data_IF_816703926533
#
_entry.id   IF_816703926533
#
_cell.length_a   1.000
_cell.length_b   1.000
_cell.length_c   1.000
_cell.angle_alpha   90.00
_cell.angle_beta   90.00
_cell.angle_gamma   90.00
#
_symmetry.space_group_name_H-M   'P 1'
#
loop_
_entity.id
_entity.type
_entity.pdbx_description
1 polymer ?
#
# COMPACT_ATOMS: atom_id res chain seq x y z
N UNK A 1 28.29 -20.31 -24.90
CA UNK A 1 29.17 -21.23 -23.87
C UNK A 1 30.39 -20.61 -23.35
N UNK A 2 30.97 -20.87 -21.94
CA UNK A 2 32.19 -21.10 -21.61
C UNK A 2 32.37 -22.23 -21.97
N UNK A 3 33.78 -21.96 -22.66
CA UNK A 3 35.11 -23.34 -23.34
C UNK A 3 35.65 -24.00 -21.43
N UNK A 4 35.53 -25.37 -21.78
CA UNK A 4 35.77 -26.54 -20.79
C UNK A 4 37.32 -25.94 -20.26
N UNK A 5 38.26 -25.36 -20.90
CA UNK A 5 39.38 -25.23 -20.60
C UNK A 5 39.39 -23.45 -20.24
N UNK A 6 38.32 -22.60 -20.04
CA UNK A 6 38.84 -21.44 -19.51
C UNK A 6 38.57 -21.49 -17.85
N UNK A 7 39.78 -21.40 -17.29
CA UNK A 7 40.46 -21.85 -16.04
C UNK A 7 39.85 -20.55 -15.23
N UNK A 8 39.41 -19.21 -15.98
CA UNK A 8 39.01 -17.93 -15.31
C UNK A 8 37.21 -17.84 -15.15
N UNK A 9 36.93 -18.76 -14.07
CA UNK A 9 35.03 -18.74 -14.19
C UNK A 9 34.98 -17.57 -12.61
N UNK A 10 33.85 -16.73 -13.47
CA UNK A 10 33.14 -15.92 -12.52
C UNK A 10 32.82 -16.08 -11.20
N UNK A 11 33.59 -16.24 -10.71
CA UNK A 11 32.64 -16.89 -8.99
C UNK A 11 31.68 -16.11 -8.37
N UNK A 12 30.53 -17.29 -8.05
CA UNK A 12 29.05 -16.47 -8.08
C UNK A 12 29.05 -15.61 -6.89
N UNK A 13 29.78 -15.77 -5.76
CA UNK A 13 30.10 -14.48 -4.72
C UNK A 13 30.12 -13.33 -5.46
N UNK A 14 30.96 -12.70 -7.14
CA UNK A 14 31.24 -11.94 -7.33
C UNK A 14 29.64 -10.74 -7.56
N UNK A 15 28.87 -12.04 -8.03
CA UNK A 15 27.69 -11.67 -8.50
C UNK A 15 26.74 -10.79 -7.66
N UNK A 16 26.38 -11.38 -6.23
CA UNK A 16 26.20 -11.35 -5.46
C UNK A 16 26.86 -10.06 -4.62
N UNK A 17 28.03 -9.64 -4.90
CA UNK A 17 28.98 -8.29 -4.26
C UNK A 17 29.18 -7.29 -5.78
N UNK A 18 28.98 -7.86 -6.63
CA UNK A 18 28.15 -6.80 -7.62
C UNK A 18 26.87 -5.86 -7.45
N UNK A 19 26.21 -6.73 -7.10
CA UNK A 19 24.92 -6.44 -6.52
C UNK A 19 24.80 -5.33 -5.61
N UNK A 20 24.96 -6.06 -4.79
CA UNK A 20 24.85 -5.09 -2.75
C UNK A 20 26.47 -3.89 -3.05
N UNK A 21 27.55 -3.81 -4.07
CA UNK A 21 27.72 -2.56 -4.01
C UNK A 21 27.99 -1.51 -4.99
N UNK A 22 27.65 -2.36 -6.24
CA UNK A 22 27.60 -1.42 -7.21
C UNK A 22 25.87 -1.28 -7.50
N UNK A 23 24.44 -1.53 -7.45
CA UNK A 23 23.70 -1.38 -7.28
C UNK A 23 22.64 -1.49 -6.75
N UNK A 24 23.19 -1.01 -5.51
CA UNK A 24 22.46 -0.74 -4.43
C UNK A 24 21.86 1.10 -4.50
N UNK A 25 22.71 1.99 -4.73
CA UNK A 25 21.92 3.10 -4.56
C UNK A 25 21.85 3.75 -6.64
N UNK A 26 21.41 3.06 -7.17
CA UNK A 26 21.05 3.27 -8.64
C UNK A 26 19.58 2.95 -9.02
N UNK A 27 19.22 3.98 -9.15
CA UNK A 27 17.41 3.44 -9.82
C UNK A 27 17.44 2.47 -10.72
N UNK A 28 17.84 1.48 -10.84
CA UNK A 28 17.89 0.51 -11.81
C UNK A 28 17.02 0.03 -11.99
N UNK A 29 15.63 0.24 -11.55
CA UNK A 29 14.65 -0.18 -12.23
C UNK A 29 13.91 0.96 -13.55
N UNK A 30 14.14 2.39 -12.98
CA UNK A 30 14.04 3.28 -14.21
C UNK A 30 14.53 2.96 -15.16
N UNK A 31 16.33 3.00 -14.74
CA UNK A 31 16.98 2.71 -15.91
C UNK A 31 16.78 1.82 -16.96
N UNK A 32 16.62 0.87 -16.58
CA UNK A 32 15.98 -0.33 -17.40
C UNK A 32 14.57 -0.57 -17.76
N UNK A 33 13.48 0.30 -17.38
CA UNK A 33 12.41 0.17 -17.69
C UNK A 33 12.23 1.31 -19.19
N UNK A 34 13.41 2.49 -18.63
CA UNK A 34 13.26 3.74 -19.81
C UNK A 34 14.24 3.42 -21.00
N UNK A 35 15.19 2.48 -21.00
CA UNK A 35 15.94 1.56 -21.49
C UNK A 35 14.87 1.04 -22.54
N UNK A 36 14.25 0.17 -22.01
CA UNK A 36 13.17 -0.79 -23.04
C UNK A 36 12.03 -0.16 -23.47
N UNK A 37 11.57 1.01 -22.99
CA UNK A 37 10.84 2.05 -23.00
C UNK A 37 10.96 2.90 -24.70
N UNK A 38 12.13 3.43 -24.69
CA UNK A 38 13.01 3.83 -25.95
C UNK A 38 12.96 3.15 -26.91
N UNK A 39 13.94 1.97 -26.82
CA UNK A 39 13.54 0.45 -27.74
C UNK A 39 11.96 0.82 -28.55
N UNK A 40 11.31 0.41 -27.55
CA UNK A 40 9.69 0.33 -27.95
C UNK A 40 9.24 1.37 -28.81
N UNK A 41 9.82 2.47 -28.57
CA UNK A 41 9.26 4.46 -29.38
C UNK A 41 10.34 4.30 -30.50
N UNK A 42 11.40 3.90 -30.31
CA UNK A 42 12.01 3.74 -31.44
C UNK A 42 11.72 2.51 -32.60
N UNK A 43 11.49 1.93 -32.09
CA UNK A 43 10.54 0.64 -33.50
C UNK A 43 9.08 0.71 -33.57
N UNK A 44 8.29 2.00 -33.02
CA UNK A 44 7.21 2.29 -33.04
C UNK A 44 6.40 1.48 -32.50
N UNK A 45 6.88 0.63 -31.54
CA UNK A 45 5.81 -0.41 -30.98
C UNK A 45 4.71 0.36 -30.29
N UNK A 46 4.98 1.01 -29.61
CA UNK A 46 3.90 2.38 -28.40
C UNK A 46 3.61 3.09 -29.58
N UNK A 47 2.56 2.92 -29.84
CA UNK A 47 1.89 3.72 -30.84
C UNK A 47 0.09 4.45 -29.83
N UNK A 48 -0.36 3.52 -29.08
CA UNK A 48 -1.32 4.18 -28.02
C UNK A 48 -0.92 4.92 -26.85
N UNK A 49 -1.78 6.32 -26.68
CA UNK A 49 -1.55 6.58 -25.48
C UNK A 49 -2.41 6.28 -24.46
N UNK A 50 -2.83 5.38 -24.25
CA UNK A 50 -3.96 4.48 -23.39
C UNK A 50 -2.85 3.64 -22.35
N UNK A 51 -3.16 3.84 -21.43
CA UNK A 51 -2.03 3.38 -20.20
C UNK A 51 -3.05 2.86 -19.14
N UNK A 52 -2.61 1.02 -18.97
CA UNK A 52 -3.23 0.34 -17.84
C UNK A 52 -2.55 0.62 -16.45
N UNK A 53 -2.95 1.04 -14.94
CA UNK A 53 -2.54 1.35 -13.76
C UNK A 53 -2.93 -0.42 -13.09
N UNK A 54 -2.24 -0.97 -12.53
CA UNK A 54 -2.66 -1.47 -11.74
C UNK A 54 -1.24 -1.89 -10.29
N UNK A 55 -1.46 -2.50 -9.47
CA UNK A 55 -0.71 -3.04 -8.57
C UNK A 55 -0.60 -4.42 -8.29
N UNK A 56 -0.24 -5.02 -8.40
CA UNK A 56 0.46 -6.49 -7.96
C UNK A 56 1.74 -6.80 -6.79
N UNK A 57 1.19 -8.01 -5.93
CA UNK A 57 2.05 -8.35 -4.53
C UNK A 57 3.30 -9.16 -5.07
N UNK A 58 3.78 -9.05 -4.49
CA UNK A 58 5.28 -10.55 -4.19
C UNK A 58 5.20 -10.78 -2.95
N UNK A 59 5.12 -12.30 -2.01
CA UNK A 59 5.22 -12.32 -1.00
C UNK A 59 6.90 -12.30 -0.74
N UNK A 60 6.79 -11.64 1.13
CA UNK A 60 8.67 -11.85 1.41
C UNK A 60 9.02 -13.60 1.25
N UNK A 61 9.87 -13.39 0.98
CA UNK A 61 10.98 -14.64 1.37
C UNK A 61 10.50 -15.18 3.03
N UNK A 62 10.65 -14.54 3.73
CA UNK A 62 10.36 -14.61 5.23
C UNK A 62 8.99 -14.44 5.62
N UNK A 63 8.37 -15.91 6.31
CA UNK A 63 6.96 -15.13 7.12
C UNK A 63 6.97 -14.19 8.09
N UNK A 64 5.92 -13.30 8.41
CA UNK A 64 5.65 -12.40 9.47
C UNK A 64 5.80 -13.66 10.77
N UNK A 65 6.48 -13.23 11.61
CA UNK A 65 6.33 -13.86 12.92
C UNK A 65 5.74 -12.54 14.48
N UNK A 66 5.20 -13.11 15.26
CA UNK A 66 4.33 -12.32 16.10
C UNK A 66 5.62 -11.63 17.02
N UNK A 67 5.65 -10.41 17.17
CA UNK A 67 6.76 -9.60 17.48
C UNK A 67 6.96 -10.16 18.80
N UNK A 68 6.15 -10.94 19.79
CA UNK A 68 6.22 -11.76 21.26
C UNK A 68 6.68 -12.47 21.35
N UNK A 69 7.10 -13.38 20.16
CA UNK A 69 7.74 -14.68 19.85
C UNK A 69 8.92 -14.23 19.62
N UNK A 70 9.02 -13.09 18.86
CA UNK A 70 10.59 -12.79 17.68
C UNK A 70 11.65 -12.00 18.78
N UNK A 71 10.79 -11.22 19.74
CA UNK A 71 11.29 -10.73 21.05
C UNK A 71 11.57 -11.57 22.06
N UNK A 72 11.31 -12.43 21.95
CA UNK A 72 11.73 -13.57 23.34
C UNK A 72 12.41 -14.58 22.35
N UNK A 73 12.52 -14.87 21.24
CA UNK A 73 13.65 -15.95 20.61
C UNK A 73 15.02 -14.71 20.40
N UNK A 74 15.01 -13.13 20.41
CA UNK A 74 16.02 -12.19 19.78
C UNK A 74 16.79 -12.20 21.29
N UNK A 75 16.20 -11.95 22.56
CA UNK A 75 16.83 -12.24 23.79
C UNK A 75 17.29 -13.44 24.09
N UNK A 76 16.79 -14.52 23.88
CA UNK A 76 17.30 -16.09 24.12
C UNK A 76 18.83 -15.80 23.40
N UNK A 77 18.81 -15.89 21.97
CA UNK A 77 20.12 -15.65 20.98
C UNK A 77 20.76 -14.74 21.96
N UNK A 78 20.42 -13.69 22.11
CA UNK A 78 21.47 -12.52 23.33
C UNK A 78 21.85 -13.46 24.37
N UNK A 79 20.99 -13.50 25.15
CA UNK A 79 21.51 -14.71 25.87
C UNK A 79 22.85 -15.76 25.98
N UNK A 80 22.33 -16.32 25.15
CA UNK A 80 23.31 -17.28 24.64
C UNK A 80 25.17 -16.52 24.59
N UNK A 81 24.66 -15.66 23.75
CA UNK A 81 25.93 -15.00 22.84
C UNK A 81 26.71 -14.15 24.51
N UNK A 82 25.87 -13.36 25.76
CA UNK A 82 26.46 -12.92 26.80
C UNK A 82 26.82 -14.10 27.68
N UNK A 83 26.49 -15.26 27.72
CA UNK A 83 26.91 -16.60 28.79
C UNK A 83 28.44 -16.81 28.00
N UNK A 84 28.09 -17.46 26.62
CA UNK A 84 29.97 -17.76 26.58
C UNK A 84 30.98 -16.78 26.47
N UNK A 85 30.75 -15.78 27.07
CA UNK A 85 31.20 -14.66 27.27
C UNK A 85 31.75 -14.57 28.61
N UNK A 86 30.77 -14.54 29.77
CA UNK A 86 30.65 -14.50 30.95
C UNK A 86 29.02 -15.37 31.33
N UNK A 87 29.12 -16.49 31.80
CA UNK A 87 28.12 -17.51 31.76
C UNK A 87 27.62 -17.15 33.23
N UNK A 88 28.17 -16.24 34.46
CA UNK A 88 27.93 -15.78 35.45
C UNK A 88 26.82 -14.49 35.29
N UNK A 89 26.63 -13.90 34.06
CA UNK A 89 26.22 -12.59 33.66
C UNK A 89 24.90 -12.71 34.39
N UNK A 90 24.11 -12.52 35.29
CA UNK A 90 22.81 -12.24 35.51
C UNK A 90 22.17 -10.99 34.52
N UNK A 91 20.73 -11.81 33.85
CA UNK A 91 20.23 -11.18 32.81
C UNK A 91 18.75 -11.41 33.27
N UNK A 92 17.69 -10.47 32.77
CA UNK A 92 16.31 -10.61 33.20
C UNK A 92 15.77 -11.72 32.95
N UNK A 93 15.05 -12.70 33.54
CA UNK A 93 14.77 -13.72 33.14
C UNK A 93 13.05 -13.87 32.40
N UNK A 94 13.08 -14.81 31.31
CA UNK A 94 11.99 -14.62 30.64
C UNK A 94 10.73 -14.84 31.00
N UNK A 95 9.54 -14.03 30.67
CA UNK A 95 8.22 -14.25 31.41
C UNK A 95 7.78 -15.09 31.14
N UNK A 96 6.98 -15.84 32.54
CA UNK A 96 5.81 -16.88 31.83
C UNK A 96 4.89 -16.31 31.51
N UNK A 97 4.36 -16.67 30.24
CA UNK A 97 3.14 -15.89 29.43
C UNK A 97 1.89 -17.01 29.62
N UNK A 98 2.00 -17.80 30.53
CA UNK A 98 0.49 -18.79 30.36
C UNK A 98 -0.43 -18.14 30.89
N UNK A 99 -2.03 -18.41 30.46
CA UNK A 99 -2.69 -17.52 31.43
C UNK A 99 -3.06 -16.37 30.44
N UNK A 100 -1.69 -15.49 30.27
CA UNK A 100 -2.20 -14.37 29.36
C UNK A 100 -3.03 -14.02 28.50
N UNK A 101 -3.08 -13.32 28.07
CA UNK A 101 -4.25 -12.23 26.67
C UNK A 101 -2.96 -11.97 25.90
N UNK A 102 -3.48 -11.97 24.66
CA UNK A 102 -2.08 -11.91 23.58
C UNK A 102 -1.56 -10.18 23.85
N UNK A 103 -2.62 -9.17 24.08
CA UNK A 103 -2.25 -8.08 24.66
C UNK A 103 -1.50 -8.03 25.95
N UNK A 104 -1.69 -8.73 26.81
CA UNK A 104 -0.55 -8.47 28.06
C UNK A 104 0.58 -9.44 27.66
N UNK A 105 0.43 -10.59 27.32
CA UNK A 105 1.60 -11.39 26.96
C UNK A 105 2.83 -9.89 26.23
N UNK A 106 2.10 -9.32 24.93
CA UNK A 106 3.19 -9.04 24.32
C UNK A 106 3.47 -7.54 25.22
N UNK A 107 2.53 -6.62 26.40
CA UNK A 107 3.14 -5.85 27.27
C UNK A 107 4.25 -6.60 28.06
N UNK A 108 4.31 -7.37 28.43
CA UNK A 108 5.07 -8.40 29.93
C UNK A 108 6.81 -8.25 28.78
N UNK A 109 6.51 -9.22 27.59
CA UNK A 109 7.75 -9.17 26.63
C UNK A 109 8.30 -8.08 26.52
N UNK A 110 7.80 -7.43 25.85
CA UNK A 110 7.95 -5.90 25.65
C UNK A 110 8.87 -5.60 27.19
N UNK A 111 8.31 -5.23 27.56
CA UNK A 111 8.68 -4.33 29.05
C UNK A 111 10.34 -5.22 29.52
N UNK A 112 10.15 -6.75 29.30
CA UNK A 112 11.56 -7.28 29.71
C UNK A 112 12.55 -7.39 29.17
N UNK A 113 12.22 -6.89 27.29
CA UNK A 113 13.14 -6.74 26.64
C UNK A 113 13.93 -5.60 26.57
N UNK A 114 12.85 -4.30 27.37
CA UNK A 114 13.29 -3.09 27.65
C UNK A 114 14.75 -3.46 28.87
N UNK A 115 14.31 -3.91 29.45
CA UNK A 115 14.93 -4.03 30.73
C UNK A 115 16.31 -4.94 30.42
N UNK A 116 16.04 -6.04 29.46
CA UNK A 116 16.80 -6.54 29.49
C UNK A 116 18.25 -5.83 28.63
N UNK A 117 17.90 -5.03 27.05
CA UNK A 117 18.90 -4.09 27.38
C UNK A 117 19.36 -3.03 27.78
N UNK A 118 18.49 -2.65 28.68
CA UNK A 118 19.20 -1.63 30.14
C UNK A 118 20.18 -2.86 30.91
N UNK A 119 20.26 -3.81 31.18
CA UNK A 119 20.89 -4.29 31.78
C UNK A 119 22.24 -4.91 31.37
N UNK A 120 22.31 -4.99 29.85
CA UNK A 120 23.56 -5.58 29.30
C UNK A 120 23.96 -4.00 28.87
N UNK A 121 23.65 -3.09 28.56
CA UNK A 121 24.45 -1.73 28.74
C UNK A 121 24.65 -1.16 29.86
N UNK A 122 24.42 -1.50 30.78
CA UNK A 122 24.89 -1.23 32.15
C UNK A 122 26.42 -2.09 32.28
N UNK A 123 26.83 -2.72 31.54
CA UNK A 123 28.10 -3.35 31.54
C UNK A 123 29.19 -2.96 29.79
N UNK A 124 29.50 -1.70 30.09
CA UNK A 124 30.63 -1.60 28.93
C UNK A 124 31.30 -2.57 28.70
N UNK A 125 32.38 -2.75 28.91
CA UNK A 125 33.15 -3.70 28.62
C UNK A 125 32.31 -5.52 27.65
N UNK A 126 31.34 -5.41 27.94
CA UNK A 126 30.02 -6.65 27.30
C UNK A 126 30.00 -5.65 26.00
N UNK A 127 29.24 -4.42 25.87
CA UNK A 127 29.36 -3.59 24.86
C UNK A 127 30.22 -3.69 23.90
N UNK A 128 31.40 -3.23 24.61
CA UNK A 128 32.55 -2.98 23.57
C UNK A 128 32.75 -4.16 22.52
N UNK A 129 31.92 -5.81 23.09
CA UNK A 129 32.36 -6.61 22.34
C UNK A 129 31.31 -7.05 20.36
N UNK A 130 32.26 -6.83 19.74
CA UNK A 130 31.13 -6.72 18.12
C UNK A 130 30.06 -7.75 18.29
N UNK A 131 30.31 -9.26 18.79
CA UNK A 131 29.23 -9.84 18.66
C UNK A 131 27.87 -9.48 19.53
N UNK A 132 28.13 -8.88 20.76
CA UNK A 132 27.05 -8.58 21.72
C UNK A 132 26.33 -7.44 21.17
N UNK A 133 27.07 -6.15 20.48
CA UNK A 133 26.84 -4.87 20.04
C UNK A 133 25.74 -5.24 19.21
N UNK A 134 26.37 -6.02 18.25
CA UNK A 134 25.57 -5.99 16.98
C UNK A 134 24.32 -6.61 17.47
N UNK A 135 24.50 -7.72 18.55
CA UNK A 135 22.93 -8.85 18.84
C UNK A 135 22.06 -7.18 19.64
N UNK A 136 22.61 -6.30 20.16
CA UNK A 136 21.60 -5.68 21.27
C UNK A 136 21.24 -4.61 20.03
N UNK A 137 21.87 -4.00 19.27
CA UNK A 137 21.49 -2.87 18.24
C UNK A 137 20.23 -3.85 17.76
N UNK A 138 20.06 -4.85 17.09
CA UNK A 138 18.86 -5.56 16.19
C UNK A 138 17.89 -5.86 17.53
N UNK A 139 18.43 -6.18 19.01
CA UNK A 139 17.57 -5.89 19.81
C UNK A 139 16.46 -4.58 19.89
N UNK A 140 17.25 -3.95 19.96
CA UNK A 140 17.14 -2.68 19.78
C UNK A 140 16.02 -2.08 19.12
N UNK A 141 16.21 -1.94 17.48
CA UNK A 141 15.28 -2.00 16.01
C UNK A 141 13.94 -2.54 16.60
N UNK A 142 14.22 -4.28 16.78
CA UNK A 142 12.87 -5.18 16.87
C UNK A 142 12.09 -4.42 18.10
N UNK A 143 12.43 -3.91 19.14
CA UNK A 143 11.76 -3.34 20.02
C UNK A 143 11.42 -2.09 19.69
N UNK A 144 12.08 -1.44 19.08
CA UNK A 144 11.88 0.25 17.99
C UNK A 144 10.01 -0.06 17.48
N UNK A 145 10.97 -1.26 16.84
CA UNK A 145 9.50 -1.78 15.54
C UNK A 145 8.56 -2.30 16.23
N UNK A 146 8.60 -3.16 17.32
CA UNK A 146 7.45 -3.69 18.11
C UNK A 146 6.61 -3.00 18.98
N UNK A 147 6.90 -1.49 18.93
CA UNK A 147 5.90 -0.50 19.76
C UNK A 147 5.26 0.33 18.29
N UNK A 148 5.49 0.26 17.32
CA UNK A 148 4.67 0.61 16.25
C UNK A 148 3.85 -0.34 15.59
N UNK A 149 4.49 -1.66 15.57
CA UNK A 149 3.60 -2.75 15.43
C UNK A 149 3.30 -3.98 15.46
N UNK A 150 2.37 -4.87 15.77
CA UNK A 150 2.38 -6.08 16.38
C UNK A 150 3.03 -7.25 15.39
N UNK A 151 3.74 -7.12 14.35
CA UNK A 151 4.42 -7.92 13.29
C UNK A 151 5.49 -7.77 12.81
N UNK A 152 6.11 -8.43 13.40
CA UNK A 152 8.19 -8.35 12.93
C UNK A 152 8.21 -9.31 11.78
N UNK A 153 9.56 -9.09 11.40
CA UNK A 153 10.12 -10.35 10.40
C UNK A 153 11.74 -10.13 10.50
N UNK A 154 12.13 -11.05 9.70
CA UNK A 154 13.50 -11.20 9.15
C UNK A 154 13.40 -10.22 7.97
N UNK A 155 12.70 -9.52 7.65
CA UNK A 155 12.39 -9.11 6.41
C UNK A 155 12.41 -7.55 6.79
N UNK A 156 12.93 -6.44 6.61
CA UNK A 156 13.20 -5.29 7.36
C UNK A 156 11.85 -4.30 6.47
N UNK A 157 11.63 -4.52 5.52
CA UNK A 157 10.76 -3.74 4.84
C UNK A 157 9.37 -4.23 4.44
N UNK A 158 9.38 -5.56 4.44
CA UNK A 158 8.02 -6.25 4.38
C UNK A 158 6.93 -6.06 5.05
N UNK A 159 5.86 -5.98 5.01
CA UNK A 159 4.95 -5.70 5.33
C UNK A 159 3.26 -6.31 5.09
N UNK A 160 2.58 -6.04 6.33
CA UNK A 160 0.94 -7.11 5.89
C UNK A 160 0.43 -6.23 4.81
N UNK A 161 0.07 -6.17 3.78
CA UNK A 161 -1.11 -5.83 2.80
C UNK A 161 -1.83 -6.77 2.87
N UNK A 162 -3.55 -5.72 2.37
CA UNK A 162 -4.71 -6.63 1.72
C UNK A 162 -4.86 -7.05 0.54
N UNK A 163 -5.35 -8.17 -0.01
CA UNK A 163 -5.79 -8.59 -1.22
C UNK A 163 -7.46 -7.55 -1.14
N UNK A 164 -8.39 -8.21 -0.24
CA UNK A 164 -9.15 -8.73 0.10
C UNK A 164 -9.61 -7.99 1.70
N UNK A 165 -10.64 -7.98 2.37
CA UNK A 165 -11.27 -7.92 3.87
C UNK A 165 -11.09 -9.43 4.57
N UNK A 166 -10.90 -10.53 3.73
CA UNK A 166 -10.68 -11.28 4.87
C UNK A 166 -9.10 -12.15 4.21
N UNK A 167 -7.69 -11.17 3.08
CA UNK A 167 -7.21 -12.31 2.48
C UNK A 167 -6.52 -10.92 2.56
N UNK A 168 -5.04 -11.46 3.72
CA UNK A 168 -4.00 -10.72 3.37
C UNK A 168 -2.81 -11.69 2.92
N UNK A 169 -1.28 -10.60 2.68
CA UNK A 169 0.32 -11.24 2.11
C UNK A 169 0.66 -10.43 3.05
N UNK A 170 1.87 -11.31 3.73
CA UNK A 170 3.39 -10.54 3.97
C UNK A 170 4.29 -10.57 2.96
N UNK A 171 4.79 -9.01 2.28
CA UNK A 171 5.48 -8.65 1.57
C UNK A 171 5.87 -7.28 0.85
N UNK A 172 5.69 -7.19 -0.63
CA UNK A 172 5.68 -5.72 -1.20
C UNK A 172 4.87 -5.62 -2.43
N UNK A 173 4.42 -4.54 -2.69
CA UNK A 173 3.87 -4.29 -3.45
C UNK A 173 4.35 -3.49 -4.77
N UNK A 174 4.31 -3.75 -6.35
CA UNK A 174 4.64 -3.50 -7.52
C UNK A 174 3.66 -2.61 -8.08
N UNK A 175 3.54 -1.15 -8.29
CA UNK A 175 2.52 -0.70 -8.96
C UNK A 175 3.05 -0.27 -10.29
N UNK A 176 2.37 -0.74 -11.29
CA UNK A 176 2.67 -0.40 -12.72
C UNK A 176 2.26 0.34 -13.67
N UNK A 177 2.52 1.20 -14.52
CA UNK A 177 1.80 1.19 -15.56
C UNK A 177 2.67 0.75 -16.67
N UNK A 178 1.06 0.35 -17.51
CA UNK A 178 1.55 -0.62 -18.87
C UNK A 178 0.67 -0.46 -20.02
N UNK A 179 1.54 0.24 -21.23
CA UNK A 179 0.73 0.48 -22.82
C UNK A 179 -0.17 -0.40 -23.05
N UNK A 180 -1.06 -0.11 -24.34
CA UNK A 180 -1.95 -1.18 -25.16
C UNK A 180 -1.11 -2.19 -25.36
N UNK A 181 -0.10 -1.79 -25.85
CA UNK A 181 0.87 -3.17 -26.74
C UNK A 181 1.57 -3.91 -25.41
N UNK A 182 1.23 -3.60 -23.88
CA UNK A 182 1.54 -4.64 -23.45
C UNK A 182 2.94 -4.29 -22.69
N UNK A 183 3.42 -2.64 -22.75
CA UNK A 183 4.88 -2.64 -22.67
C UNK A 183 4.73 -2.32 -21.00
N UNK A 184 5.60 -2.38 -20.19
CA UNK A 184 5.60 -1.75 -18.67
C UNK A 184 6.66 -0.25 -18.92
N UNK A 185 5.57 0.53 -18.88
CA UNK A 185 6.48 2.38 -19.14
C UNK A 185 6.80 2.50 -17.80
N UNK A 186 6.23 2.17 -16.98
CA UNK A 186 6.88 2.60 -15.25
C UNK A 186 6.41 1.67 -14.34
N UNK A 187 7.51 1.73 -13.50
CA UNK A 187 7.14 1.38 -11.86
C UNK A 187 7.41 1.79 -11.00
N UNK A 188 6.91 1.53 -9.77
CA UNK A 188 7.68 1.66 -8.55
C UNK A 188 7.17 0.65 -7.13
N UNK A 189 8.39 0.17 -6.50
CA UNK A 189 7.92 -0.74 -5.38
C UNK A 189 7.70 -0.36 -4.20
N UNK A 190 7.04 -0.73 -3.36
CA UNK A 190 6.44 -0.40 -1.80
C UNK A 190 6.38 -1.49 -0.89
N UNK A 191 6.56 -1.60 0.43
CA UNK A 191 5.60 -2.22 1.37
C UNK A 191 4.81 -2.48 0.88
N UNK A 192 3.94 -3.68 1.32
CA UNK A 192 2.55 -4.78 1.30
C UNK A 192 1.60 -3.40 1.67
N UNK A 193 1.93 -2.78 2.29
CA UNK A 193 0.89 -1.91 3.16
C UNK A 193 0.43 -0.19 2.53
N UNK A 194 1.56 -0.08 1.48
CA UNK A 194 1.12 0.56 0.85
C UNK A 194 -0.46 1.12 -0.05
N UNK A 195 -0.71 2.31 0.17
CA UNK A 195 -2.39 2.75 -0.90
C UNK A 195 -1.71 2.84 -2.36
N UNK A 196 -2.71 1.77 -3.33
CA UNK A 196 -2.43 2.15 -4.73
C UNK A 196 -2.56 3.31 -5.28
N UNK A 197 -3.93 4.08 -4.80
CA UNK A 197 -4.19 5.15 -5.33
C UNK A 197 -3.20 6.19 -5.22
N UNK A 198 -2.51 6.27 -3.90
CA UNK A 198 -1.42 7.32 -3.80
C UNK A 198 -0.31 6.97 -4.78
N UNK A 199 -0.04 6.39 -5.20
CA UNK A 199 0.94 5.77 -6.16
C UNK A 199 0.82 6.85 -7.55
N UNK A 200 -0.09 7.20 -7.98
CA UNK A 200 -1.12 7.18 -9.22
C UNK A 200 0.00 8.48 -9.84
N UNK A 201 0.09 9.23 -9.29
CA UNK A 201 0.69 11.08 -9.02
C UNK A 201 2.21 10.24 -9.83
N UNK A 202 3.07 9.84 -8.88
CA UNK A 202 4.45 9.15 -9.23
C UNK A 202 4.71 8.37 -10.24
N UNK A 203 4.18 7.23 -10.59
CA UNK A 203 3.35 6.21 -11.29
C UNK A 203 3.37 7.50 -12.91
N UNK A 204 2.54 8.42 -13.03
CA UNK A 204 1.94 8.96 -14.23
C UNK A 204 3.53 10.00 -14.51
N UNK A 205 3.68 10.63 -13.74
CA UNK A 205 5.46 11.35 -13.51
C UNK A 205 6.77 10.65 -14.49
N UNK A 206 6.61 9.63 -13.86
CA UNK A 206 7.54 8.01 -14.33
C UNK A 206 7.21 8.01 -15.64
N UNK A 207 6.15 8.21 -16.38
CA UNK A 207 5.71 7.46 -17.37
C UNK A 207 6.03 8.61 -18.42
N UNK A 208 5.73 10.29 -18.06
CA UNK A 208 6.45 11.10 -19.04
C UNK A 208 7.56 11.13 -18.80
N UNK A 209 8.45 11.01 -17.82
CA UNK A 209 10.13 10.81 -18.17
C UNK A 209 10.51 9.56 -18.62
N UNK A 210 9.66 8.61 -19.00
CA UNK A 210 10.59 8.27 -20.19
C UNK A 210 10.01 8.18 -21.60
N UNK A 211 9.75 9.54 -21.86
CA UNK A 211 9.01 9.90 -22.87
C UNK A 211 7.84 9.38 -23.69
N UNK A 212 6.47 8.93 -22.83
CA UNK A 212 5.44 8.37 -22.91
C UNK A 212 4.38 9.47 -22.63
N UNK A 213 3.81 10.05 -23.77
CA UNK A 213 2.39 10.94 -24.19
C UNK A 213 1.34 10.03 -23.18
N UNK A 214 0.65 10.82 -22.61
CA UNK A 214 -0.58 9.70 -22.11
C UNK A 214 -2.15 10.65 -22.40
N UNK A 215 -2.90 9.89 -22.95
CA UNK A 215 -4.57 10.56 -22.94
C UNK A 215 -5.45 10.19 -21.69
N UNK A 216 -5.23 9.00 -21.52
CA UNK A 216 -6.03 7.62 -20.89
C UNK A 216 -5.53 7.01 -19.95
N UNK A 217 -5.70 6.91 -18.46
CA UNK A 217 -5.48 6.30 -17.45
C UNK A 217 -6.51 5.34 -17.44
N UNK A 218 -6.04 3.85 -17.73
CA UNK A 218 -7.07 3.07 -16.97
C UNK A 218 -6.92 2.19 -15.52
N UNK A 219 -7.77 2.42 -14.47
CA UNK A 219 -7.40 1.41 -13.52
C UNK A 219 -8.80 1.52 -12.46
N UNK A 220 -8.58 0.74 -11.55
CA UNK A 220 -9.44 0.48 -10.44
C UNK A 220 -10.26 1.04 -9.83
N UNK A 221 -11.08 1.15 -8.66
CA UNK A 221 -11.86 1.83 -7.69
C UNK A 221 -10.59 2.44 -6.55
N UNK A 222 -9.71 2.01 -6.79
CA UNK A 222 -8.60 2.49 -6.20
C UNK A 222 -7.78 3.99 -6.41
N UNK A 223 -7.71 4.12 -7.48
CA UNK A 223 -7.04 4.81 -8.05
C UNK A 223 -8.34 6.50 -8.20
N UNK A 224 -9.63 6.24 -8.41
CA UNK A 224 -10.63 7.51 -8.21
C UNK A 224 -10.71 8.45 -7.14
N UNK A 225 -10.04 8.61 -6.35
CA UNK A 225 -9.99 9.29 -5.31
C UNK A 225 -9.87 10.69 -5.82
N UNK A 226 -10.45 11.59 -4.84
CA UNK A 226 -10.65 13.21 -5.04
C UNK A 226 -9.48 13.24 -5.17
N UNK A 227 -8.72 13.37 -4.71
CA UNK A 227 -7.07 13.88 -4.66
C UNK A 227 -6.46 13.12 -6.42
N UNK A 228 -6.16 12.11 -6.73
CA UNK A 228 -5.79 11.88 -8.26
C UNK A 228 -6.75 12.43 -9.00
N UNK A 229 -7.96 12.71 -9.10
CA UNK A 229 -9.41 13.71 -9.60
C UNK A 229 -9.09 14.63 -10.26
N UNK A 230 -8.76 15.19 -8.78
CA UNK A 230 -8.16 16.69 -9.13
C UNK A 230 -6.57 17.10 -9.33
N UNK A 231 -5.44 16.19 -9.23
CA UNK A 231 -4.08 16.15 -9.79
C UNK A 231 -4.42 16.05 -10.77
N UNK A 232 -4.92 15.06 -11.89
CA UNK A 232 -5.46 15.06 -13.03
C UNK A 232 -5.78 16.40 -13.89
N UNK A 233 -6.79 16.71 -12.98
CA UNK A 233 -7.70 18.10 -13.59
C UNK A 233 -6.72 19.26 -13.85
N UNK A 234 -5.81 19.34 -12.57
CA UNK A 234 -5.05 20.53 -12.30
C UNK A 234 -3.94 20.76 -13.36
N UNK A 235 -3.12 19.05 -13.45
CA UNK A 235 -2.17 18.82 -14.67
C UNK A 235 -2.86 19.12 -16.01
N UNK A 236 -4.10 18.80 -16.48
CA UNK A 236 -5.06 18.85 -17.41
C UNK A 236 -4.46 20.98 -17.87
N UNK A 237 -4.89 21.69 -16.91
CA UNK A 237 -5.50 22.62 -16.82
C UNK A 237 -3.93 23.82 -17.27
N UNK A 238 -2.49 23.04 -16.19
CA UNK A 238 -1.53 23.45 -16.48
C UNK A 238 -1.05 23.61 -17.54
N UNK A 239 -1.07 22.02 -18.31
CA UNK A 239 -0.68 22.08 -19.07
C UNK A 239 -0.52 21.37 -20.49
N UNK A 240 -2.31 22.40 -20.70
CA UNK A 240 -3.56 22.35 -21.60
C UNK A 240 -2.98 20.74 -22.57
N UNK A 241 -3.63 20.01 -21.33
CA UNK A 241 -3.70 18.47 -21.87
C UNK A 241 -5.11 17.83 -21.87
N UNK A 242 -5.40 16.98 -22.48
CA UNK A 242 -7.08 16.34 -21.92
C UNK A 242 -6.89 14.70 -21.30
N UNK A 243 -5.92 14.39 -20.21
CA UNK A 243 -5.41 13.73 -20.08
C UNK A 243 -6.81 12.99 -19.39
N UNK A 244 -7.65 11.85 -19.59
CA UNK A 244 -8.74 11.19 -19.09
C UNK A 244 -8.33 9.93 -17.82
N UNK A 245 -9.29 9.88 -16.57
CA UNK A 245 -8.76 8.83 -15.81
C UNK A 245 -10.11 8.12 -15.72
N UNK A 246 -10.30 6.97 -16.19
CA UNK A 246 -10.76 5.88 -16.56
C UNK A 246 -10.80 4.90 -15.13
N UNK A 247 -11.40 5.20 -14.22
CA UNK A 247 -10.90 4.29 -12.85
C UNK A 247 -12.75 4.29 -12.01
N UNK A 248 -13.39 3.70 -11.85
CA UNK A 248 -15.03 3.59 -11.99
C UNK A 248 -14.94 4.45 -9.65
N UNK A 249 -15.92 5.37 -9.60
CA UNK A 249 -15.71 5.59 -8.46
C UNK A 249 -15.75 4.33 -7.19
N UNK A 250 -15.54 4.70 -6.13
CA UNK A 250 -15.92 3.81 -5.14
C UNK A 250 -17.28 4.24 -4.56
N UNK A 251 -17.87 2.66 -4.52
CA UNK A 251 -19.48 2.68 -4.23
C UNK A 251 -19.94 3.54 -3.14
N UNK A 252 -18.70 3.51 -2.13
CA UNK A 252 -19.57 4.70 -0.81
C UNK A 252 -19.36 5.62 -0.91
N UNK A 253 -19.08 6.46 -2.15
CA UNK A 253 -18.19 7.74 -2.50
C UNK A 253 -19.94 8.05 -4.03
N UNK A 254 -20.07 7.09 -4.49
CA UNK A 254 -21.43 7.31 -5.65
C UNK A 254 -22.75 7.14 -4.88
N UNK A 255 -22.57 6.60 -4.72
CA UNK A 255 -24.18 6.51 -3.37
C UNK A 255 -24.37 7.33 -2.54
N UNK A 256 -23.88 8.25 -2.02
CA UNK A 256 -23.71 9.52 -0.96
C UNK A 256 -24.65 9.31 0.23
N UNK A 257 -25.25 7.92 0.28
CA UNK A 257 -26.26 7.65 1.19
C UNK A 257 -25.65 6.02 1.70
N UNK A 258 -25.83 6.12 3.13
CA UNK A 258 -25.84 4.39 3.18
C UNK A 258 -26.92 3.77 2.97
N UNK A 259 -26.34 2.48 2.19
CA UNK A 259 -27.77 1.40 1.64
C UNK A 259 -28.68 1.25 2.34
N UNK A 260 -29.74 1.32 1.91
CA UNK A 260 -31.25 1.35 2.99
C UNK A 260 -31.37 2.79 3.73
N UNK A 261 -30.81 3.71 3.68
CA UNK A 261 -31.26 4.75 3.97
C UNK A 261 -32.51 5.23 3.59
N UNK A 262 -33.32 5.31 4.63
CA UNK A 262 -34.99 5.44 3.79
C UNK A 262 -35.20 6.99 4.61
N UNK A 263 -34.57 8.15 4.40
CA UNK A 263 -34.50 9.63 4.36
C UNK A 263 -34.51 9.72 3.34
N UNK A 264 -35.71 10.93 2.70
CA UNK A 264 -35.92 11.67 1.90
C UNK A 264 -35.65 12.87 1.90
N UNK A 265 -35.41 13.49 0.96
CA UNK A 265 -34.63 14.92 0.91
C UNK A 265 -35.71 15.67 0.38
N UNK A 266 -36.39 16.48 1.23
CA UNK A 266 -36.90 17.86 0.60
C UNK A 266 -36.43 18.77 -0.22
N UNK A 267 -36.99 18.90 -1.43
CA UNK A 267 -36.08 20.21 -1.99
C UNK A 267 -36.13 21.84 -1.66
N UNK A 268 -37.56 21.68 -1.69
CA UNK A 268 -38.15 23.10 -1.46
C UNK A 268 -37.45 23.55 0.25
N UNK A 269 -37.30 22.60 1.22
CA UNK A 269 -36.90 22.90 2.30
C UNK A 269 -35.84 22.55 2.38
N UNK A 270 -34.83 22.36 1.54
CA UNK A 270 -33.25 21.84 1.93
C UNK A 270 -33.03 20.83 2.62
N UNK A 271 -33.93 19.89 3.52
CA UNK A 271 -34.09 19.19 4.59
C UNK A 271 -34.45 18.05 4.36
N UNK A 272 -33.88 16.84 5.51
CA UNK A 272 -34.09 15.39 5.11
C UNK A 272 -35.09 15.73 5.97
N UNK A 273 -36.35 14.49 5.65
CA UNK A 273 -37.52 13.85 6.48
C UNK A 273 -37.15 12.31 6.95
N UNK A 274 -37.45 12.24 7.67
CA UNK A 274 -37.23 10.56 8.59
C UNK A 274 -38.16 9.95 8.15
N UNK A 275 -38.18 8.42 8.01
CA UNK A 275 -38.93 7.33 7.43
C UNK A 275 -40.67 7.58 8.76
N UNK A 276 -40.73 8.02 9.13
CA UNK A 276 -41.78 8.50 10.37
C UNK A 276 -42.45 9.72 9.88
N UNK A 277 -42.13 10.49 8.43
CA UNK A 277 -42.25 11.53 8.21
C UNK A 277 -41.88 13.16 9.13
N UNK A 278 -41.41 12.97 10.06
CA UNK A 278 -40.66 14.10 10.60
C UNK A 278 -39.20 15.04 9.50
N UNK A 279 -39.59 16.00 9.56
CA UNK A 279 -38.24 16.88 8.95
C UNK A 279 -37.33 17.47 9.93
N UNK A 280 -35.93 17.13 9.38
CA UNK A 280 -34.51 17.46 10.17
C UNK A 280 -34.75 19.39 10.77
N UNK A 281 -34.70 19.31 11.96
CA UNK A 281 -35.20 20.62 12.85
C UNK A 281 -33.56 21.73 12.50
N UNK A 282 -32.10 20.96 12.07
CA UNK A 282 -31.28 21.62 11.58
C UNK A 282 -30.72 21.57 10.43
N UNK A 283 -29.27 22.15 9.89
CA UNK A 283 -28.55 21.17 9.11
C UNK A 283 -27.21 21.96 9.33
N UNK A 284 -26.29 21.39 9.66
CA UNK A 284 -24.76 22.31 9.57
C UNK A 284 -24.21 22.90 8.35
N UNK A 285 -23.18 23.82 8.06
CA UNK A 285 -23.00 23.96 7.08
C UNK A 285 -21.59 23.05 6.62
N UNK A 286 -21.35 22.73 5.58
CA UNK A 286 -20.07 21.40 5.07
C UNK A 286 -19.30 21.97 5.84
N UNK A 287 -19.28 20.29 6.67
CA UNK A 287 -17.71 20.22 7.50
C UNK A 287 -16.22 19.14 7.28
N UNK A 288 -15.34 19.81 6.96
CA UNK A 288 -14.56 18.91 6.46
C UNK A 288 -13.60 18.48 8.29
N UNK A 289 -13.80 16.77 8.33
CA UNK A 289 -13.27 16.69 9.28
C UNK A 289 -11.83 16.48 9.00
N UNK A 290 -11.12 16.95 9.23
CA UNK A 290 -9.72 16.82 8.64
C UNK A 290 -9.00 16.68 10.20
N UNK A 291 -8.49 15.84 10.44
CA UNK A 291 -7.86 15.55 11.77
C UNK A 291 -6.63 14.98 11.30
N UNK A 292 -6.21 14.39 10.14
CA UNK A 292 -4.87 13.84 9.83
C UNK A 292 -4.37 14.51 8.34
N UNK A 293 -3.42 15.30 8.60
CA UNK A 293 -2.65 15.79 7.68
C UNK A 293 -2.79 14.34 6.23
N UNK A 294 -2.80 15.24 5.37
CA UNK A 294 -3.31 13.87 3.64
C UNK A 294 -4.27 13.03 3.53
N UNK A 295 -5.39 13.04 4.48
CA UNK A 295 -6.91 12.61 4.10
C UNK A 295 -7.90 13.34 3.65
N UNK A 296 -8.21 13.87 2.70
CA UNK A 296 -8.70 14.14 2.03
C UNK A 296 -10.01 13.49 1.89
N UNK A 297 -11.48 14.41 2.82
CA UNK A 297 -12.64 13.30 2.71
C UNK A 297 -13.41 14.89 2.27
N UNK A 298 -14.32 14.28 1.50
CA UNK A 298 -15.48 15.12 1.14
C UNK A 298 -16.27 16.06 2.24
N UNK A 299 -16.61 16.96 2.17
CA UNK A 299 -17.34 17.58 3.37
C UNK A 299 -18.70 16.79 3.45
N UNK A 300 -19.28 17.10 4.79
CA UNK A 300 -20.42 16.40 5.71
C UNK A 300 -21.50 17.40 5.92
N UNK A 301 -22.21 17.42 5.68
CA UNK A 301 -23.68 18.05 6.13
C UNK A 301 -24.32 16.60 7.13
N UNK A 302 -24.24 17.63 8.21
CA UNK A 302 -25.05 16.71 9.47
C UNK A 302 -26.40 17.25 9.62
N UNK A 303 -27.81 16.32 9.31
CA UNK A 303 -28.85 17.43 9.94
C UNK A 303 -29.34 16.53 10.97
N UNK A 304 -29.75 17.49 12.03
CA UNK A 304 -30.31 17.07 13.26
C UNK A 304 -31.93 16.96 13.47
N UNK A 305 -32.72 16.36 14.10
CA UNK A 305 -33.96 15.79 14.05
C UNK A 305 -34.20 16.09 15.79
N UNK A 306 -35.32 16.28 15.97
CA UNK A 306 -36.05 16.45 17.47
C UNK A 306 -35.73 14.95 17.73
N UNK A 307 -35.23 15.31 18.97
CA UNK A 307 -35.15 14.01 20.01
C UNK A 307 -36.28 13.99 20.66
N UNK A 308 -36.80 14.30 21.35
CA UNK A 308 -38.61 14.37 22.00
C UNK A 308 -39.56 13.46 21.14
N UNK A 309 -39.10 13.85 19.20
CA UNK A 309 -40.08 13.04 18.83
C UNK A 309 -39.71 11.90 18.36
N UNK A 310 -38.40 11.36 18.22
CA UNK A 310 -37.40 10.23 18.52
C UNK A 310 -38.07 9.23 19.80
N UNK A 311 -37.57 9.81 20.88
CA UNK A 311 -38.07 8.96 22.10
C UNK A 311 -39.49 8.26 21.78
N UNK A 312 -40.77 9.10 21.01
CA UNK A 312 -41.54 8.23 21.39
C UNK A 312 -42.23 7.65 19.84
N UNK A 313 -41.10 7.64 18.93
CA UNK A 313 -41.00 7.02 17.41
C UNK A 313 -41.83 5.66 17.34
N UNK A 314 -42.58 5.28 16.59
CA UNK A 314 -43.15 4.08 16.32
C UNK A 314 -41.53 2.88 16.19
N UNK A 315 -41.06 3.71 14.75
CA UNK A 315 -39.97 3.21 14.63
C UNK A 315 -38.70 3.49 14.74
N UNK A 316 -38.83 3.61 16.32
CA UNK A 316 -36.76 4.16 16.75
C UNK A 316 -36.37 2.75 16.96
N UNK A 317 -36.49 1.72 17.14
CA UNK A 317 -35.95 0.73 16.69
C UNK A 317 -34.64 0.81 15.99
N UNK A 318 -33.51 0.39 15.85
CA UNK A 318 -32.59 0.71 14.98
C UNK A 318 -32.27 1.56 14.03
N UNK A 319 -33.10 3.26 14.82
CA UNK A 319 -32.95 4.29 14.35
C UNK A 319 -32.52 4.94 15.43
N UNK A 320 -33.14 5.25 16.69
CA UNK A 320 -32.73 5.70 17.67
C UNK A 320 -32.42 5.00 18.72
N UNK A 321 -30.98 5.34 19.14
CA UNK A 321 -30.60 4.81 20.88
C UNK A 321 -30.93 5.27 21.77
N UNK A 322 -31.65 4.58 22.63
CA UNK A 322 -32.26 5.31 24.20
C UNK A 322 -31.37 5.96 25.03
N UNK A 323 -31.55 6.98 25.32
CA UNK A 323 -30.48 7.97 25.88
C UNK A 323 -30.06 8.76 25.36
N UNK A 324 -29.86 9.06 23.70
CA UNK A 324 -29.30 10.09 23.19
C UNK A 324 -29.58 10.88 23.40
N UNK A 325 -28.23 11.86 23.51
CA UNK A 325 -28.41 13.56 23.26
C UNK A 325 -28.95 14.26 22.19
N UNK A 326 -28.71 13.22 20.95
CA UNK A 326 -28.90 14.06 19.70
C UNK A 326 -29.39 12.69 18.72
N UNK A 327 -30.16 13.25 17.55
CA UNK A 327 -30.42 11.95 16.74
C UNK A 327 -30.10 12.66 15.23
N UNK A 328 -29.49 12.57 14.39
CA UNK A 328 -28.64 13.12 13.29
C UNK A 328 -28.47 12.27 12.13
N UNK A 329 -28.89 12.81 11.09
CA UNK A 329 -28.33 12.10 9.42
C UNK A 329 -27.80 12.90 8.63
N UNK A 330 -26.14 12.37 8.35
CA UNK A 330 -25.06 12.60 7.76
C UNK A 330 -24.91 12.49 6.25
N UNK A 331 -24.83 13.48 5.37
CA UNK A 331 -24.65 13.39 3.89
C UNK A 331 -23.11 13.66 3.16
N UNK A 332 -22.71 12.93 2.69
CA UNK A 332 -21.27 13.95 2.29
C UNK A 332 -22.39 14.31 0.85
N UNK A 333 -21.29 15.46 0.68
CA UNK A 333 -21.29 16.42 -0.33
C UNK A 333 -20.64 15.88 -1.59
N UNK A 334 -21.00 15.26 -2.78
CA UNK A 334 -20.18 15.23 -3.57
C UNK A 334 -19.51 16.52 -3.99
N UNK A 335 -18.16 16.34 -4.46
CA UNK A 335 -17.15 17.37 -4.92
C UNK A 335 -17.70 17.29 -6.66
N UNK A 336 -17.44 18.39 -7.41
CA UNK A 336 -17.63 18.44 -8.99
C UNK A 336 -16.50 17.55 -9.16
N UNK A 337 -15.75 17.28 -9.26
CA UNK A 337 -14.56 16.35 -9.77
C UNK A 337 -15.53 14.78 -9.94
N UNK A 338 -16.03 14.59 -8.64
CA UNK A 338 -16.87 13.27 -8.35
C UNK A 338 -17.91 12.93 -9.48
N UNK A 339 -18.47 14.27 -9.36
CA UNK A 339 -19.87 14.55 -10.03
C UNK A 339 -19.46 14.48 -11.78
N UNK A 340 -18.53 14.79 -12.37
CA UNK A 340 -17.80 14.90 -13.58
C UNK A 340 -17.11 13.64 -14.15
N UNK A 341 -16.80 12.39 -12.90
CA UNK A 341 -16.82 11.32 -13.14
C UNK A 341 -17.90 10.04 -13.37
N UNK A 342 -18.80 10.35 -12.43
CA UNK A 342 -19.98 9.66 -12.69
C UNK A 342 -20.55 9.60 -13.72
N UNK A 343 -20.89 11.01 -14.38
CA UNK A 343 -20.49 11.30 -15.56
C UNK A 343 -19.83 10.37 -17.01
N UNK A 344 -19.03 10.43 -16.66
CA UNK A 344 -17.47 9.93 -17.30
C UNK A 344 -17.93 8.34 -17.76
N UNK A 345 -18.55 7.50 -16.17
CA UNK A 345 -18.75 6.21 -16.25
C UNK A 345 -20.32 5.64 -16.93
N UNK A 346 -20.96 6.67 -17.16
CA UNK A 346 -21.63 6.19 -17.88
C UNK A 346 -21.86 6.46 -19.39
N UNK A 347 -20.63 6.39 -19.89
CA UNK A 347 -20.25 6.35 -21.98
C UNK A 347 -19.74 5.21 -21.92
N UNK A 348 -20.10 5.10 -23.23
CA UNK A 348 -19.40 3.75 -23.53
C UNK A 348 -18.50 3.59 -24.20
N UNK A 349 -17.59 5.10 -24.13
CA UNK A 349 -15.77 4.53 -24.15
C UNK A 349 -15.78 3.88 -22.44
N UNK A 350 -15.64 4.91 -21.74
CA UNK A 350 -15.41 3.97 -20.31
C UNK A 350 -15.99 2.53 -19.81
N UNK A 351 -16.97 2.08 -20.82
CA UNK A 351 -17.44 0.52 -20.35
C UNK A 351 -16.26 -0.14 -21.01
N UNK A 352 -16.47 0.34 -22.50
CA UNK A 352 -15.34 -0.49 -23.01
C UNK A 352 -13.93 -0.54 -22.53
N UNK A 353 -13.00 0.64 -22.05
CA UNK A 353 -11.57 1.08 -21.50
C UNK A 353 -11.51 0.30 -20.10
N UNK A 354 -12.88 -0.07 -19.80
CA UNK A 354 -12.33 -0.94 -18.58
C UNK A 354 -12.58 -2.38 -18.60
N UNK A 355 -13.52 -2.49 -19.40
CA UNK A 355 -13.33 -4.77 -20.17
C UNK A 355 -11.75 -4.26 -20.67
N UNK A 356 -11.10 -3.66 -20.72
CA UNK A 356 -9.60 -4.07 -21.60
C UNK A 356 -8.36 -3.87 -20.54
N UNK A 357 -9.14 -4.02 -18.68
CA UNK A 357 -8.33 -4.02 -17.81
C UNK A 357 -7.82 -5.36 -17.62
N UNK A 358 -8.37 -6.05 -18.28
CA UNK A 358 -7.63 -7.69 -18.12
C UNK A 358 -6.48 -7.71 -18.43
N UNK A 359 -6.18 -6.96 -19.46
CA UNK A 359 -4.74 -6.84 -19.90
C UNK A 359 -3.79 -6.70 -18.92
N UNK A 360 -3.45 -5.64 -18.09
CA UNK A 360 -3.28 -5.55 -17.04
C UNK A 360 -2.71 -6.78 -15.81
N UNK A 361 -3.92 -7.38 -15.70
CA UNK A 361 -4.01 -8.51 -14.83
C UNK A 361 -3.31 -9.94 -15.86
N UNK A 362 -3.51 -9.59 -16.65
CA UNK A 362 -2.83 -10.85 -17.10
C UNK A 362 -0.78 -10.99 -17.53
N UNK A 363 -0.97 -9.54 -17.13
CA UNK A 363 0.84 -8.71 -17.34
C UNK A 363 1.47 -9.15 -16.28
N UNK A 364 0.33 -9.14 -14.78
CA UNK A 364 0.45 -9.33 -13.53
C UNK A 364 0.88 -10.95 -13.65
N UNK A 365 0.48 -11.67 -13.89
CA UNK A 365 0.23 -13.17 -13.69
C UNK A 365 1.26 -13.28 -14.54
N UNK A 366 1.61 -12.93 -15.54
CA UNK A 366 2.81 -13.53 -17.05
C UNK A 366 4.15 -12.98 -15.78
N UNK A 367 4.28 -11.78 -15.00
CA UNK A 367 5.01 -11.46 -14.10
C UNK A 367 5.46 -13.12 -13.19
N UNK A 368 4.97 -12.94 -12.62
CA UNK A 368 4.53 -13.99 -11.55
C UNK A 368 4.91 -15.21 -11.74
N UNK A 369 3.82 -15.81 -12.83
CA UNK A 369 4.19 -17.51 -12.81
C UNK A 369 5.56 -17.74 -14.04
N UNK A 370 5.71 -16.59 -14.74
CA UNK A 370 6.93 -16.75 -16.05
C UNK A 370 8.54 -15.87 -15.71
N UNK A 371 8.40 -15.53 -14.40
CA UNK A 371 9.16 -14.53 -14.23
C UNK A 371 9.76 -14.83 -12.78
N UNK A 372 9.00 -15.17 -12.14
CA UNK A 372 9.00 -15.90 -10.78
C UNK A 372 8.89 -14.55 -9.78
N UNK A 373 8.45 -13.19 -10.10
CA UNK A 373 7.90 -12.15 -9.27
C UNK A 373 6.67 -12.56 -8.38
N UNK A 374 6.20 -13.78 -8.07
CA UNK A 374 5.21 -13.89 -6.89
C UNK A 374 5.69 -14.19 -5.12
N UNK A 375 7.57 -14.29 -5.52
CA UNK A 375 8.13 -14.29 -4.30
C UNK A 375 9.31 -13.47 -4.25
N UNK A 376 9.81 -12.49 -3.03
CA UNK A 376 10.60 -12.37 -2.69
C UNK A 376 12.14 -13.29 -3.05
N UNK A 377 13.35 -13.06 -3.68
CA UNK A 377 14.35 -13.90 -3.69
C UNK A 377 15.72 -13.20 -2.32
N UNK A 378 15.48 -12.84 -1.90
CA UNK A 378 16.10 -11.91 -0.75
C UNK A 378 15.61 -11.13 0.19
N UNK A 379 15.80 -10.25 0.96
CA UNK A 379 14.81 -9.71 1.83
C UNK A 379 15.48 -7.97 1.79
N UNK A 380 14.39 -6.84 1.70
CA UNK A 380 15.01 -5.71 1.56
C UNK A 380 14.16 -5.06 0.65
N UNK A 381 13.96 -3.78 0.69
CA UNK A 381 12.54 -2.81 -0.63
C UNK A 381 14.04 -3.25 -1.94
N UNK A 382 15.49 -2.64 -1.70
CA UNK A 382 16.17 -2.59 -2.75
C UNK A 382 16.60 -3.62 -3.55
N UNK A 383 16.59 -5.10 -2.17
CA UNK A 383 16.73 -6.47 -3.30
C UNK A 383 15.48 -6.62 -3.84
N UNK A 384 13.95 -6.29 -3.56
CA UNK A 384 12.89 -6.52 -4.16
C UNK A 384 12.80 -5.57 -5.57
N UNK A 385 13.23 -4.19 -5.43
CA UNK A 385 13.75 -3.21 -6.54
C UNK A 385 14.31 -3.68 -7.69
N UNK A 386 15.66 -4.50 -7.51
CA UNK A 386 16.36 -5.23 -8.38
C UNK A 386 15.79 -6.05 -9.15
N UNK A 387 15.27 -7.08 -8.52
CA UNK A 387 14.29 -8.32 -8.39
C UNK A 387 13.54 -7.70 -9.84
N UNK A 388 12.63 -6.84 -9.08
CA UNK A 388 11.64 -6.45 -10.05
C UNK A 388 12.18 -5.62 -11.58
N UNK A 389 13.02 -4.80 -11.48
CA UNK A 389 13.83 -4.37 -12.51
C UNK A 389 14.47 -5.56 -13.51
N UNK A 390 14.79 -6.27 -12.68
CA UNK A 390 14.94 -7.60 -14.33
C UNK A 390 14.03 -8.13 -14.46
N UNK A 391 12.76 -8.61 -13.77
CA UNK A 391 11.11 -9.67 -14.17
C UNK A 391 11.12 -8.49 -15.22
N UNK A 392 10.65 -7.44 -15.45
CA UNK A 392 10.11 -6.23 -15.75
C UNK A 392 10.77 -5.75 -16.86
N UNK A 393 11.69 -5.90 -17.14
CA UNK A 393 13.10 -5.93 -18.42
C UNK A 393 13.35 -7.18 -18.96
N UNK A 394 12.97 -8.18 -19.15
CA UNK A 394 12.82 -8.98 -19.45
C UNK A 394 11.60 -9.59 -20.00
N UNK A 395 10.58 -9.08 -19.32
CA UNK A 395 9.07 -9.21 -20.01
C UNK A 395 8.60 -8.05 -20.80
N UNK A 396 9.37 -6.95 -21.04
CA UNK A 396 9.64 -6.35 -21.56
C UNK A 396 10.13 -6.30 -23.66
N UNK A 397 11.46 -7.11 -23.37
CA UNK A 397 12.02 -7.65 -23.89
C UNK A 397 11.22 -8.51 -24.92
N UNK A 398 10.89 -9.40 -23.94
CA UNK A 398 9.80 -10.34 -24.56
C UNK A 398 9.03 -9.89 -25.53
N UNK A 399 8.19 -9.45 -24.83
CA UNK A 399 7.13 -8.62 -25.77
C UNK A 399 7.44 -7.74 -26.99
N UNK A 400 8.36 -7.11 -26.75
CA UNK A 400 8.98 -6.41 -27.73
C UNK A 400 9.84 -7.23 -28.85
N UNK A 401 10.69 -8.47 -28.77
CA UNK A 401 10.57 -9.42 -29.61
C UNK A 401 9.77 -9.79 -30.25
N UNK A 402 8.27 -9.93 -29.59
CA UNK A 402 7.32 -10.91 -30.38
C UNK A 402 6.41 -9.92 -31.24
N UNK A 403 6.33 -8.74 -30.92
CA UNK A 403 5.84 -7.34 -31.73
C UNK A 403 6.88 -7.42 -33.09
N UNK A 404 8.30 -7.03 -32.89
CA UNK A 404 9.25 -7.68 -34.20
C UNK A 404 9.22 -8.58 -34.83
#
# INVERSE_FOLDING_TARGET
GLCPEETNLIDPSLLSKFRRQRLKDTKIMDMLIKKTVCIALEKGIIQSKRFFVDATHSLSRSNSVNATDYLTYQMEQTTRIVHSINESFKLPELPDLHGLSEKKKFSVVLSTAVDYVAAVEAVPPLVAMPAVSERLNLLKEIIADAKIRYVTSKDPDARIGHKTKSRSFFGYKTHLVMSEERIIVAADITSGEADDGKMLERLVEKTEENGVEIDTIIGDTAYSSKANLDMINDKNENENKDIKLCSPLNPVISNGTRKGATFDYNKDAGMFVCPAGHMAVSRSKPQQKTNVPGKYHNPVIVFSFDVERCKVCPLREGCYKPGAKKKTYSVRVLANTHKKQMEYEKTSEFVYLQRKRYMIEAKNAELKNVFGYDRAMSYGLASMELQGAMAIFAANLKRIIRIM
#
